data_IF_013403175139
#
_entry.id   IF_013403175139
#
_cell.length_a   1.000
_cell.length_b   1.000
_cell.length_c   1.000
_cell.angle_alpha   90.00
_cell.angle_beta   90.00
_cell.angle_gamma   90.00
#
_symmetry.space_group_name_H-M   'P 1'
#
loop_
_entity.id
_entity.type
_entity.pdbx_description
1 polymer ?
#
# COMPACT_ATOMS: atom_id res chain seq x y z
N UNK A 1 1.52 -16.22 29.13
CA UNK A 1 0.20 -16.85 27.94
C UNK A 1 0.97 -15.96 26.87
N UNK A 2 1.04 -16.45 25.89
CA UNK A 2 0.93 -15.57 24.37
C UNK A 2 -0.32 -15.28 23.54
N UNK A 3 -0.75 -14.00 23.59
CA UNK A 3 -1.97 -13.49 23.20
C UNK A 3 -2.44 -13.78 22.45
N UNK A 4 -3.79 -14.27 22.17
CA UNK A 4 -4.50 -14.85 21.27
C UNK A 4 -4.77 -14.25 20.01
N UNK A 5 -4.26 -12.79 19.95
CA UNK A 5 -4.84 -11.87 19.65
C UNK A 5 -3.46 -10.46 19.17
N UNK A 6 -2.79 -10.28 18.12
CA UNK A 6 -2.27 -9.12 17.74
C UNK A 6 -2.32 -8.63 16.50
N UNK A 7 -2.92 -7.41 17.08
CA UNK A 7 -3.47 -6.35 15.87
C UNK A 7 -2.29 -5.49 15.71
N UNK A 8 -1.68 -5.34 14.31
CA UNK A 8 -0.32 -4.53 14.44
C UNK A 8 -1.45 -3.06 13.93
N UNK A 9 -0.40 -2.21 14.87
CA UNK A 9 -0.63 -0.46 14.39
C UNK A 9 -0.88 -0.37 13.18
N UNK A 10 -0.35 -1.05 12.02
CA UNK A 10 -0.85 -0.72 10.61
C UNK A 10 -2.08 -1.20 9.86
N UNK A 11 -2.59 -2.28 10.36
CA UNK A 11 -3.97 -2.73 10.32
C UNK A 11 -4.93 -2.15 11.39
N UNK A 12 -4.63 -1.75 12.21
CA UNK A 12 -5.54 -0.85 12.67
C UNK A 12 -5.82 0.30 12.06
N UNK A 13 -4.82 1.41 11.49
CA UNK A 13 -4.96 2.57 11.05
C UNK A 13 -5.89 2.32 9.67
N UNK A 14 -5.47 1.20 9.10
CA UNK A 14 -5.69 0.89 7.69
C UNK A 14 -7.29 0.64 7.15
N UNK A 15 -7.51 0.10 9.17
CA UNK A 15 -9.29 -0.18 9.30
C UNK A 15 -9.92 0.81 9.67
N UNK A 16 -9.11 2.07 9.84
CA UNK A 16 -9.46 3.36 10.31
C UNK A 16 -10.17 3.84 9.08
N UNK A 17 -9.01 4.11 8.02
CA UNK A 17 -9.08 4.22 6.71
C UNK A 17 -10.09 3.85 5.98
N UNK A 18 -10.55 2.55 6.01
CA UNK A 18 -11.86 2.03 5.39
C UNK A 18 -12.83 1.89 6.23
N UNK A 19 -13.09 2.16 7.33
CA UNK A 19 -14.27 2.65 8.18
C UNK A 19 -14.96 3.83 7.58
N UNK A 20 -14.10 4.56 7.80
CA UNK A 20 -14.03 6.13 6.70
C UNK A 20 -14.50 6.22 5.40
N UNK A 21 -13.88 5.41 4.64
CA UNK A 21 -13.99 5.95 2.80
C UNK A 21 -14.78 4.56 2.12
N UNK A 22 -15.29 3.53 3.09
CA UNK A 22 -15.94 1.80 2.81
C UNK A 22 -17.50 2.19 3.70
N UNK A 23 -18.56 2.36 3.11
CA UNK A 23 -19.76 2.51 3.94
C UNK A 23 -20.31 1.34 3.56
N UNK A 24 -21.07 0.71 4.14
CA UNK A 24 -22.06 -0.76 3.63
C UNK A 24 -21.13 -1.70 3.73
N UNK A 25 -20.00 -1.82 4.75
CA UNK A 25 -18.85 -3.25 4.93
C UNK A 25 -18.74 -3.57 6.16
N UNK A 26 -18.66 -4.43 6.71
CA UNK A 26 -17.92 -5.16 7.82
C UNK A 26 -16.60 -5.55 7.75
N UNK A 27 -15.67 -5.33 8.79
CA UNK A 27 -14.49 -5.75 8.62
C UNK A 27 -13.76 -6.60 9.44
N UNK A 28 -13.11 -7.50 9.42
CA UNK A 28 -12.96 -8.80 10.20
C UNK A 28 -11.22 -8.89 10.10
N UNK A 29 -10.85 -9.24 11.04
CA UNK A 29 -9.15 -9.33 11.22
C UNK A 29 -8.89 -11.02 11.28
N UNK A 30 -8.38 -11.70 10.66
CA UNK A 30 -7.59 -13.36 10.91
C UNK A 30 -7.41 -13.28 12.47
N UNK A 31 -8.01 -14.65 13.01
CA UNK A 31 -6.83 -14.56 13.98
C UNK A 31 -5.50 -15.57 13.77
N UNK A 32 -5.04 -15.55 12.55
CA UNK A 32 -3.90 -16.36 12.09
C UNK A 32 -3.30 -15.57 10.89
N UNK A 33 -2.71 -14.99 10.99
CA UNK A 33 -1.65 -14.97 9.90
C UNK A 33 -1.23 -15.62 8.52
N UNK A 34 -2.16 -15.69 7.36
CA UNK A 34 -2.08 -16.36 6.59
C UNK A 34 -2.00 -15.59 5.31
N UNK A 35 -1.72 -14.68 4.98
CA UNK A 35 -1.27 -13.55 3.84
C UNK A 35 -2.44 -12.85 4.07
N UNK A 36 -3.47 -12.92 4.86
CA UNK A 36 -4.47 -11.78 4.85
C UNK A 36 -4.86 -11.06 6.36
N UNK A 37 -4.60 -9.96 5.94
CA UNK A 37 -4.14 -9.06 7.67
C UNK A 37 -5.62 -8.80 7.90
N UNK A 38 -6.75 -8.41 6.69
CA UNK A 38 -8.04 -8.09 7.19
C UNK A 38 -8.87 -8.57 5.98
N UNK A 39 -9.79 -8.82 6.36
CA UNK A 39 -11.26 -9.26 5.19
C UNK A 39 -12.47 -8.32 5.64
N UNK A 40 -12.69 -7.95 4.50
CA UNK A 40 -14.18 -6.85 4.08
C UNK A 40 -15.00 -7.55 3.75
N UNK A 41 -16.63 -7.75 3.60
CA UNK A 41 -17.72 -8.60 3.90
C UNK A 41 -18.66 -7.23 3.46
N UNK A 42 -19.62 -7.43 2.41
CA UNK A 42 -20.76 -6.39 2.27
C UNK A 42 -21.93 -6.91 3.43
N UNK A 43 -22.35 -5.61 4.24
CA UNK A 43 -23.08 -5.84 4.82
C UNK A 43 -24.14 -6.66 4.60
N UNK A 44 -25.08 -6.39 3.67
CA UNK A 44 -26.17 -7.21 3.09
C UNK A 44 -25.98 -8.42 2.31
N UNK A 45 -24.93 -8.92 1.83
CA UNK A 45 -24.59 -9.61 1.16
C UNK A 45 -23.23 -10.49 1.25
N UNK A 46 -22.80 -11.49 2.81
CA UNK A 46 -22.06 -11.63 3.24
C UNK A 46 -20.72 -12.26 1.90
N UNK A 47 -21.10 -13.10 1.39
CA UNK A 47 -20.69 -13.62 -0.14
C UNK A 47 -19.77 -13.08 -0.73
N UNK A 48 -20.46 -11.15 -1.01
CA UNK A 48 -19.34 -10.63 -1.49
C UNK A 48 -18.26 -10.25 -0.78
N UNK A 49 -17.00 -10.81 -0.63
CA UNK A 49 -15.94 -10.06 -0.02
C UNK A 49 -14.73 -9.93 -0.16
N UNK A 50 -13.39 -9.43 0.45
CA UNK A 50 -12.18 -8.79 -0.22
C UNK A 50 -11.47 -9.09 0.56
N UNK A 51 -10.19 -9.59 0.46
CA UNK A 51 -8.87 -10.18 1.60
C UNK A 51 -7.74 -9.08 1.05
N UNK A 52 -7.60 -7.96 1.90
CA UNK A 52 -6.56 -7.42 2.21
C UNK A 52 -5.24 -8.07 3.23
N UNK A 53 -3.57 -7.14 2.46
CA UNK A 53 -2.93 -7.36 2.68
C UNK A 53 -2.26 -6.16 3.12
N UNK A 54 -2.01 -5.80 4.20
CA UNK A 54 -1.43 -4.66 4.73
C UNK A 54 -0.01 -4.75 4.83
N UNK A 55 0.55 -3.60 4.63
CA UNK A 55 2.40 -2.96 4.37
C UNK A 55 2.52 -1.55 5.14
N UNK A 56 2.62 -1.73 6.62
CA UNK A 56 2.77 -0.32 7.25
C UNK A 56 3.89 0.27 7.24
N UNK A 57 4.13 1.77 7.17
CA UNK A 57 5.70 2.39 7.20
C UNK A 57 5.17 3.74 8.18
N UNK A 58 6.15 4.12 9.09
CA UNK A 58 5.89 5.74 9.85
C UNK A 58 6.25 6.39 8.55
N UNK A 59 6.12 7.69 8.44
CA UNK A 59 6.16 8.72 7.77
C UNK A 59 7.97 9.54 8.36
N UNK A 60 8.51 9.10 7.10
CA UNK A 60 9.96 9.06 7.33
C UNK A 60 10.50 10.97 6.78
N UNK A 61 9.78 11.35 6.05
CA UNK A 61 9.52 12.79 5.78
C UNK A 61 10.55 14.00 6.78
N UNK A 62 10.20 13.91 7.71
CA UNK A 62 10.66 14.55 8.76
C UNK A 62 12.59 14.57 9.19
N UNK A 63 12.65 13.53 8.67
CA UNK A 63 14.41 12.69 8.66
C UNK A 63 15.32 13.09 7.46
N UNK A 64 14.43 14.22 6.52
CA UNK A 64 14.58 14.35 4.86
C UNK A 64 15.24 15.79 5.14
N UNK A 65 16.16 16.55 4.25
CA UNK A 65 16.24 17.77 3.59
C UNK A 65 15.33 18.93 3.46
N UNK A 66 15.14 20.13 3.99
CA UNK A 66 14.62 21.14 3.79
C UNK A 66 14.03 21.36 2.58
N UNK A 67 14.57 20.88 1.30
CA UNK A 67 14.13 20.73 -0.19
C UNK A 67 12.88 19.93 -0.24
N UNK A 68 13.27 18.48 0.17
CA UNK A 68 12.32 17.42 0.29
C UNK A 68 10.73 17.52 0.88
N UNK A 69 11.39 18.04 2.38
CA UNK A 69 10.59 18.46 2.80
C UNK A 69 9.20 19.59 2.33
N UNK A 70 9.90 20.70 1.64
CA UNK A 70 8.66 21.45 1.29
C UNK A 70 8.27 20.68 -0.08
N UNK A 71 8.43 19.73 -0.71
CA UNK A 71 7.69 19.40 -1.91
C UNK A 71 6.66 18.31 -1.58
N UNK A 72 7.36 17.10 -0.87
CA UNK A 72 6.87 16.08 -0.74
C UNK A 72 5.80 16.43 0.62
N UNK A 73 4.74 15.57 1.27
CA UNK A 73 3.77 15.41 2.20
C UNK A 73 4.16 14.17 3.11
N UNK A 74 4.54 13.07 2.37
CA UNK A 74 4.89 12.20 3.36
C UNK A 74 6.15 11.22 2.81
N UNK A 75 6.69 10.58 3.42
CA UNK A 75 7.59 9.49 2.17
C UNK A 75 7.66 8.07 3.15
N UNK A 76 7.46 7.00 2.96
CA UNK A 76 7.57 5.81 3.17
C UNK A 76 8.60 4.74 3.07
N UNK A 77 8.89 3.42 3.56
CA UNK A 77 10.16 2.90 3.41
C UNK A 77 9.64 1.15 3.68
N UNK A 78 9.73 0.53 2.71
CA UNK A 78 9.83 -1.04 3.03
C UNK A 78 10.75 -2.23 2.54
N UNK A 79 10.88 -3.03 2.99
CA UNK A 79 11.89 -4.02 2.97
C UNK A 79 10.94 -5.46 2.22
N UNK A 80 10.37 -5.17 0.93
CA UNK A 80 10.14 -5.75 -0.20
C UNK A 80 10.04 -5.03 -1.34
N UNK A 81 10.39 -6.15 -2.40
CA UNK A 81 10.14 -5.82 -3.64
C UNK A 81 9.57 -6.78 -4.72
N UNK A 82 10.05 -7.26 -6.22
CA UNK A 82 9.32 -8.17 -6.98
C UNK A 82 9.65 -9.36 -6.22
N UNK A 83 10.34 -9.92 -5.62
CA UNK A 83 10.17 -11.26 -5.49
C UNK A 83 9.51 -11.58 -3.95
N UNK A 84 9.43 -11.12 -3.33
CA UNK A 84 8.20 -10.87 -2.43
C UNK A 84 6.52 -11.02 -2.59
N UNK A 85 6.77 -9.92 -3.97
CA UNK A 85 5.25 -9.29 -4.45
C UNK A 85 4.97 -10.57 -5.36
N UNK A 86 6.15 -11.29 -5.90
CA UNK A 86 5.70 -12.76 -7.02
C UNK A 86 5.25 -13.38 -5.90
N UNK A 87 6.02 -13.89 -4.61
CA UNK A 87 6.04 -15.06 -3.99
C UNK A 87 4.32 -15.01 -3.39
N UNK A 88 3.94 -13.74 -3.15
CA UNK A 88 2.87 -13.33 -2.72
C UNK A 88 1.27 -13.91 -3.71
N UNK A 89 2.22 -14.11 -4.90
CA UNK A 89 0.44 -14.03 -6.04
C UNK A 89 1.00 -15.77 -6.21
N UNK A 90 1.93 -16.29 -6.46
CA UNK A 90 2.26 -17.80 -6.82
C UNK A 90 2.41 -19.00 -5.43
N UNK A 91 1.83 -18.04 -4.05
CA UNK A 91 1.57 -19.13 -3.20
C UNK A 91 -0.05 -19.35 -3.02
N UNK A 92 -0.03 -20.14 -3.91
CA UNK A 92 -1.22 -21.25 -3.92
C UNK A 92 -0.65 -23.02 -3.31
N UNK A 93 -0.26 -22.46 -1.91
CA UNK A 93 -0.15 -23.70 -1.38
C UNK A 93 -1.71 -24.73 -1.31
N UNK A 94 -2.01 -25.99 -1.62
CA UNK A 94 -3.38 -26.54 -1.52
C UNK A 94 -3.54 -27.17 0.19
N UNK A 95 -2.26 -27.14 0.95
CA UNK A 95 -2.65 -28.25 1.98
C UNK A 95 -2.54 -26.91 2.78
N UNK A 96 -2.56 -25.32 2.89
CA UNK A 96 -2.46 -24.29 3.42
C UNK A 96 -3.35 -23.67 3.42
N UNK A 97 -4.49 -23.95 2.41
CA UNK A 97 -5.45 -22.68 2.22
C UNK A 97 -5.03 -21.51 1.60
N UNK A 98 -3.82 -21.29 1.35
CA UNK A 98 -3.15 -20.14 0.87
C UNK A 98 -3.78 -19.27 -0.33
N UNK A 99 -4.57 -18.15 -0.20
CA UNK A 99 -4.98 -17.41 -1.08
C UNK A 99 -4.00 -16.27 -1.14
N UNK A 100 -3.82 -15.60 -2.51
CA UNK A 100 -3.11 -14.30 -2.46
C UNK A 100 -4.26 -13.73 -1.83
N UNK A 101 -3.78 -12.18 -1.44
CA UNK A 101 -4.65 -11.08 -0.96
C UNK A 101 -5.01 -10.91 -2.24
N UNK A 102 -6.45 -10.36 -2.20
CA UNK A 102 -7.44 -9.62 -3.79
C UNK A 102 -6.32 -7.81 -3.60
N UNK A 103 -6.21 -7.21 -2.65
CA UNK A 103 -5.61 -6.17 -2.60
C UNK A 103 -4.26 -6.15 -1.56
N UNK A 104 -3.20 -5.55 -1.99
CA UNK A 104 -2.50 -4.81 -0.87
C UNK A 104 -2.66 -3.59 -0.47
N UNK A 105 -2.80 -2.70 0.94
CA UNK A 105 -2.32 -1.91 0.99
C UNK A 105 -1.31 -1.29 1.54
N UNK A 106 -0.66 -0.57 0.77
CA UNK A 106 0.29 0.02 1.70
C UNK A 106 0.59 1.71 2.27
N UNK A 107 0.60 1.71 3.64
CA UNK A 107 0.25 2.47 4.48
C UNK A 107 1.28 3.28 4.55
N UNK A 108 1.61 5.03 4.62
CA UNK A 108 2.02 5.65 5.06
C UNK A 108 1.63 6.09 5.95
N UNK A 109 2.10 6.14 7.27
CA UNK A 109 1.00 6.71 8.89
C UNK A 109 2.10 7.90 9.36
N UNK A 110 1.63 9.26 8.82
CA UNK A 110 2.26 10.88 9.26
C UNK A 110 1.67 11.10 10.61
N UNK A 111 2.24 10.59 11.88
CA UNK A 111 1.89 11.10 13.16
C UNK A 111 1.56 12.37 13.74
N UNK A 112 2.70 13.10 13.16
CA UNK A 112 2.17 14.74 12.83
C UNK A 112 1.45 14.97 12.21
N UNK A 113 0.89 14.51 11.26
CA UNK A 113 -0.39 14.82 10.33
C UNK A 113 -1.53 14.44 10.44
N UNK A 114 -1.06 13.50 11.60
CA UNK A 114 -2.30 12.45 12.32
C UNK A 114 -3.01 11.80 10.85
N UNK A 115 -2.78 11.49 9.79
CA UNK A 115 -2.87 10.83 8.54
C UNK A 115 -2.14 9.79 7.90
N UNK A 116 -2.95 9.16 7.31
CA UNK A 116 -2.57 7.77 6.64
C UNK A 116 -2.83 7.59 5.39
N UNK A 117 -2.16 7.73 4.47
CA UNK A 117 -2.72 7.70 3.09
C UNK A 117 -1.92 6.16 2.67
N UNK A 118 -3.01 5.50 1.80
CA UNK A 118 -2.70 4.39 0.99
C UNK A 118 -2.81 4.10 -0.06
N UNK A 119 -1.97 3.34 -0.79
CA UNK A 119 -1.82 3.11 -2.24
C UNK A 119 -2.63 1.56 -2.13
N UNK A 120 -3.50 1.59 -2.51
CA UNK A 120 -4.33 0.53 -2.80
C UNK A 120 -4.52 -0.30 -4.17
N UNK A 121 -4.02 -0.91 -4.18
CA UNK A 121 -3.29 -1.84 -5.65
C UNK A 121 -3.67 -3.48 -5.52
N UNK A 122 -3.44 -3.99 -6.97
CA UNK A 122 -3.55 -5.89 -6.74
C UNK A 122 -2.25 -5.96 -6.83
N UNK A 123 -2.16 -7.32 -6.17
CA UNK A 123 -0.15 -7.91 -5.90
C UNK A 123 0.19 -8.15 -7.59
N UNK A 124 -0.70 -8.55 -8.14
CA UNK A 124 -0.09 -9.02 -9.84
C UNK A 124 -0.31 -7.69 -10.68
N UNK A 125 -1.04 -6.24 -10.55
CA UNK A 125 -0.15 -4.89 -10.73
C UNK A 125 1.19 -4.37 -10.42
N UNK A 126 1.18 -4.42 -9.17
CA UNK A 126 2.05 -4.17 -8.21
C UNK A 126 3.39 -4.96 -8.87
N UNK A 127 2.94 -6.43 -9.12
CA UNK A 127 4.60 -7.04 -9.69
C UNK A 127 4.96 -6.30 -10.81
N UNK A 128 3.43 -6.21 -11.79
CA UNK A 128 3.80 -6.36 -12.98
C UNK A 128 4.60 -4.70 -13.13
N UNK A 129 3.95 -4.02 -12.88
CA UNK A 129 4.80 -2.64 -12.46
C UNK A 129 6.11 -2.64 -12.12
N UNK A 130 6.40 -3.10 -11.18
CA UNK A 130 7.63 -3.77 -10.87
C UNK A 130 8.89 -4.34 -11.26
N UNK A 131 8.14 -5.27 -12.28
CA UNK A 131 9.00 -5.60 -13.47
C UNK A 131 9.93 -5.48 -15.02
N UNK A 132 8.78 -3.89 -14.55
CA UNK A 132 9.45 -2.71 -15.80
C UNK A 132 10.35 -1.83 -15.54
N UNK A 133 11.06 -1.94 -14.18
CA UNK A 133 12.11 -1.00 -14.05
C UNK A 133 13.30 -1.76 -13.40
N UNK A 134 14.13 -1.48 -13.17
CA UNK A 134 15.25 -1.85 -12.28
C UNK A 134 14.47 -1.80 -10.72
N UNK A 135 14.25 -2.41 -10.05
CA UNK A 135 13.69 -2.73 -8.76
C UNK A 135 14.56 -3.32 -7.93
N UNK A 136 15.11 -3.12 -6.80
CA UNK A 136 15.19 -3.71 -5.73
C UNK A 136 14.15 -4.35 -4.87
N UNK A 137 14.81 -5.08 -3.82
CA UNK A 137 13.73 -5.70 -2.55
C UNK A 137 13.40 -4.94 -1.93
N UNK A 138 13.57 -3.56 -1.99
CA UNK A 138 13.45 -2.17 -1.07
C UNK A 138 12.93 -1.27 -1.75
N UNK A 139 11.71 -0.74 -0.87
CA UNK A 139 10.45 0.06 -1.80
C UNK A 139 10.17 0.97 -0.92
N UNK A 140 10.44 2.33 -1.85
CA UNK A 140 10.37 3.62 -1.10
C UNK A 140 9.08 3.99 -2.03
N UNK A 141 8.22 4.59 -1.25
CA UNK A 141 6.85 5.87 -1.88
C UNK A 141 6.70 7.16 -1.22
N UNK A 142 7.31 8.50 -1.99
CA UNK A 142 6.55 9.53 -1.84
C UNK A 142 5.43 10.12 -2.26
N UNK A 143 5.13 10.84 -1.86
CA UNK A 143 3.80 11.25 -1.66
C UNK A 143 4.03 12.86 -1.98
N UNK A 144 3.90 13.91 -2.77
CA UNK A 144 4.06 15.21 -3.24
C UNK A 144 2.71 16.32 -2.65
N UNK A 145 3.14 16.94 -2.04
CA UNK A 145 2.05 18.19 -1.69
C UNK A 145 0.79 18.38 -2.95
N UNK A 146 1.03 18.07 -3.75
CA UNK A 146 -0.15 17.87 -4.78
C UNK A 146 -0.51 16.50 -4.84
N UNK A 147 -0.47 15.95 -4.02
CA UNK A 147 -1.27 14.28 -4.24
C UNK A 147 -0.69 13.73 -5.41
N UNK A 148 0.34 13.60 -5.63
CA UNK A 148 0.84 12.80 -6.21
C UNK A 148 1.65 12.11 -5.92
N UNK A 149 1.97 10.22 -6.02
CA UNK A 149 2.78 9.27 -5.31
C UNK A 149 3.57 8.40 -6.37
N UNK A 150 5.25 8.69 -5.95
CA UNK A 150 6.05 7.80 -6.32
C UNK A 150 7.03 6.64 -5.75
N UNK A 151 7.04 5.53 -6.59
CA UNK A 151 8.43 4.54 -5.99
C UNK A 151 9.47 5.31 -6.47
N UNK A 152 10.12 5.24 -5.61
CA UNK A 152 11.33 6.12 -6.04
C UNK A 152 12.92 5.69 -5.84
N UNK A 153 12.57 4.31 -5.08
CA UNK A 153 14.27 3.45 -4.98
C UNK A 153 14.75 3.48 -6.13
N UNK A 154 15.95 3.97 -6.37
CA UNK A 154 16.88 3.52 -7.51
C UNK A 154 17.06 4.49 -8.05
N UNK A 155 16.24 6.03 -8.00
CA UNK A 155 16.53 6.98 -8.60
C UNK A 155 17.63 8.04 -8.37
N UNK A 156 18.42 8.39 -9.20
CA UNK A 156 19.27 9.02 -9.19
C UNK A 156 19.32 10.74 -8.79
N UNK A 157 20.15 11.21 -8.45
CA UNK A 157 19.98 12.44 -7.45
C UNK A 157 19.23 13.02 -8.89
N UNK A 158 19.48 13.21 -10.14
CA UNK A 158 19.58 13.99 -11.01
C UNK A 158 17.63 14.18 -11.16
N UNK A 159 17.29 12.48 -11.34
CA UNK A 159 16.16 11.92 -11.59
C UNK A 159 15.17 12.69 -10.23
N UNK A 160 15.66 12.42 -9.19
CA UNK A 160 14.62 12.88 -8.28
C UNK A 160 14.58 14.28 -8.23
N UNK A 161 15.48 15.23 -8.55
CA UNK A 161 15.28 16.95 -8.97
C UNK A 161 14.76 16.85 -9.63
N UNK A 162 14.63 16.31 -10.92
CA UNK A 162 13.49 16.27 -12.28
C UNK A 162 12.04 16.03 -11.76
N UNK A 163 12.02 15.49 -10.80
CA UNK A 163 10.72 14.64 -9.95
C UNK A 163 10.18 15.61 -9.06
N UNK A 164 11.10 16.25 -8.35
CA UNK A 164 10.82 17.67 -7.69
C UNK A 164 10.71 19.17 -8.74
N UNK A 165 10.81 18.73 -9.77
CA UNK A 165 10.82 20.16 -10.20
C UNK A 165 9.32 20.04 -11.71
N UNK A 166 8.47 18.68 -10.74
CA UNK A 166 7.38 18.10 -11.98
C UNK A 166 7.39 17.61 -13.10
N UNK A 167 8.73 17.38 -13.51
CA UNK A 167 9.40 16.68 -14.90
C UNK A 167 8.81 14.74 -14.94
N UNK A 168 7.67 14.61 -14.75
CA UNK A 168 7.49 13.20 -14.01
C UNK A 168 8.03 12.55 -15.55
N UNK A 169 7.76 12.97 -16.89
CA UNK A 169 8.34 12.24 -18.06
C UNK A 169 10.02 11.92 -18.09
N UNK A 170 10.53 12.03 -17.20
CA UNK A 170 12.16 11.39 -16.89
C UNK A 170 12.12 10.42 -16.40
N UNK A 171 11.00 9.94 -15.61
CA UNK A 171 11.69 8.35 -14.78
C UNK A 171 10.36 7.40 -15.83
N UNK A 172 10.57 6.58 -15.34
CA UNK A 172 9.47 5.25 -16.00
C UNK A 172 8.37 5.49 -15.42
N UNK A 173 7.51 5.74 -16.30
CA UNK A 173 5.61 5.39 -16.23
C UNK A 173 5.35 4.86 -14.63
N UNK A 174 5.66 3.54 -15.00
CA UNK A 174 5.50 2.52 -13.98
C UNK A 174 5.82 3.00 -12.51
N UNK A 175 6.47 3.82 -12.35
CA UNK A 175 6.88 4.33 -10.99
C UNK A 175 5.77 5.61 -10.64
N UNK A 176 4.96 6.01 -11.15
CA UNK A 176 3.78 6.21 -10.54
C UNK A 176 2.60 5.72 -10.54
N UNK A 177 2.57 5.94 -9.03
CA UNK A 177 1.07 5.46 -8.07
C UNK A 177 0.27 6.06 -7.86
N UNK A 178 0.09 7.48 -8.59
CA UNK A 178 -0.92 8.40 -8.38
C UNK A 178 -2.33 7.84 -8.58
N UNK A 179 -2.66 7.38 -9.34
CA UNK A 179 -3.99 6.26 -9.52
C UNK A 179 -4.34 5.25 -8.47
N UNK A 180 -3.64 4.73 -7.58
CA UNK A 180 -3.55 3.97 -6.64
C UNK A 180 -3.70 4.55 -5.19
N UNK A 181 -3.40 5.98 -5.08
CA UNK A 181 -3.16 6.67 -4.13
C UNK A 181 -4.76 6.70 -3.51
N UNK A 182 -5.06 6.14 -2.36
CA UNK A 182 -6.51 6.60 -1.29
C UNK A 182 -7.52 5.90 -2.33
N UNK A 183 -7.75 5.17 -3.56
CA UNK A 183 -8.41 4.74 -4.67
C UNK A 183 -8.61 3.69 -3.82
N UNK A 184 -10.21 3.83 -3.19
CA UNK A 184 -10.49 2.32 -2.31
C UNK A 184 -11.79 2.14 -3.86
N UNK A 185 -12.03 2.75 -4.73
CA UNK A 185 -13.07 2.50 -6.24
C UNK A 185 -13.19 0.90 -6.20
N UNK A 186 -12.04 0.55 -6.63
CA UNK A 186 -11.53 -1.17 -7.01
C UNK A 186 -12.55 -1.86 -5.72
N UNK A 187 -11.73 -1.72 -4.72
CA UNK A 187 -12.42 -2.68 -3.37
C UNK A 187 -13.45 -2.49 -3.21
N UNK A 188 -14.46 -1.28 -3.48
CA UNK A 188 -15.88 -0.88 -3.29
C UNK A 188 -16.72 -1.19 -4.39
N UNK A 189 -16.05 -1.53 -5.39
CA UNK A 189 -16.40 -2.11 -6.43
C UNK A 189 -16.87 -4.04 -6.76
N UNK A 190 -15.84 -4.51 -5.91
CA UNK A 190 -15.53 -6.23 -5.79
C UNK A 190 -16.35 -6.37 -4.76
N UNK A 191 -16.84 -5.40 -3.59
CA UNK A 191 -17.81 -5.08 -2.74
C UNK A 191 -19.43 -5.69 -2.97
N UNK A 192 -18.99 -4.65 -4.12
CA UNK A 192 -20.78 -4.13 -4.05
C UNK A 192 -21.14 -2.89 -3.82
N UNK A 193 -20.64 -1.98 -2.96
CA UNK A 193 -20.98 -0.76 -2.22
C UNK A 193 -20.23 0.19 -3.11
#
# INVERSE_FOLDING_TARGET
MKPFYSIHEGEYLVGLCIKEKIKGCELWIPVKDRGVDILLTNKDDYKKNVSLQVKSSTDHLPTHSPEEIKFYSSCGFWNFGPTAVKKSIETTDPKNHKKPADFWIIAIHSFFGKKTDCIVIKPSELYERFSKFKKTEKTYFWITKDGKCFETRGLNKSQQKLLMEGKINSIEPERNFTGYLNNWKPVKQLLGV
#
